data_IF_755921285860
#
_entry.id   IF_755921285860
#
_cell.length_a   1.000
_cell.length_b   1.000
_cell.length_c   1.000
_cell.angle_alpha   90.00
_cell.angle_beta   90.00
_cell.angle_gamma   90.00
#
_symmetry.space_group_name_H-M   'P 1'
#
loop_
_entity.id
_entity.type
_entity.pdbx_description
1 polymer ?
#
# COMPACT_ATOMS: atom_id res chain seq x y z
N UNK A 1 -3.70 -20.29 3.23
CA UNK A 1 -3.96 -20.08 2.18
C UNK A 1 -2.95 -18.54 2.29
N UNK A 2 -2.69 -17.90 0.68
CA UNK A 2 -2.17 -16.91 0.98
C UNK A 2 -2.51 -16.22 1.61
N UNK A 3 -1.72 -14.10 1.39
CA UNK A 3 -2.39 -13.33 2.17
C UNK A 3 -2.82 -12.50 0.99
N UNK A 4 -4.05 -11.73 1.20
CA UNK A 4 -4.51 -10.83 0.30
C UNK A 4 -4.15 -9.62 0.08
N UNK A 5 -3.31 -9.01 -0.99
CA UNK A 5 -2.98 -7.75 -0.65
C UNK A 5 -3.32 -7.15 -1.65
N UNK A 6 -4.01 -6.04 -1.68
CA UNK A 6 -4.51 -4.72 -2.53
C UNK A 6 -3.67 -3.75 -3.16
N UNK A 7 -2.63 -3.55 -4.09
CA UNK A 7 -1.37 -2.81 -4.56
C UNK A 7 -2.56 -1.27 -4.78
N UNK A 8 -2.29 -0.33 -3.84
CA UNK A 8 -2.55 0.93 -4.57
C UNK A 8 -1.74 1.66 -4.97
N UNK A 9 -0.93 2.06 -5.81
CA UNK A 9 0.00 2.45 -6.72
C UNK A 9 -0.44 3.32 -7.91
N UNK A 10 0.71 4.33 -8.06
CA UNK A 10 0.30 5.03 -9.31
C UNK A 10 0.89 4.25 -10.62
N UNK A 11 -0.17 3.76 -11.64
CA UNK A 11 0.49 3.22 -12.55
C UNK A 11 1.53 3.65 -13.53
N UNK A 12 2.03 4.83 -13.64
CA UNK A 12 3.19 5.54 -13.50
C UNK A 12 4.53 4.56 -13.05
N UNK A 13 4.15 3.99 -11.75
CA UNK A 13 5.39 3.54 -10.92
C UNK A 13 5.51 1.93 -11.40
N UNK A 14 5.50 1.83 -12.71
CA UNK A 14 5.29 0.20 -13.28
C UNK A 14 6.98 -0.91 -12.76
N UNK A 15 7.87 -0.42 -12.82
CA UNK A 15 9.07 -0.76 -12.23
C UNK A 15 8.96 -0.74 -10.74
N UNK A 16 8.38 0.01 -10.39
CA UNK A 16 8.26 -0.44 -8.67
C UNK A 16 7.31 -1.75 -8.41
N UNK A 17 6.09 -1.71 -8.98
CA UNK A 17 4.85 -2.36 -8.89
C UNK A 17 5.53 -3.90 -9.18
N UNK A 18 6.27 -3.82 -10.28
CA UNK A 18 6.96 -4.97 -11.01
C UNK A 18 7.33 -5.67 -9.97
N UNK A 19 8.91 -4.96 -9.51
CA UNK A 19 9.47 -5.55 -8.11
C UNK A 19 9.27 -5.94 -7.25
N UNK A 20 8.16 -5.18 -6.37
CA UNK A 20 7.15 -5.68 -5.41
C UNK A 20 6.55 -7.17 -5.80
N UNK A 21 6.05 -7.49 -6.57
CA UNK A 21 5.51 -9.04 -7.06
C UNK A 21 6.30 -10.22 -6.99
N UNK A 22 7.88 -9.10 -7.87
CA UNK A 22 8.79 -10.19 -7.39
C UNK A 22 9.07 -10.47 -5.82
N UNK A 23 9.65 -9.71 -4.89
CA UNK A 23 9.90 -9.90 -3.83
C UNK A 23 8.22 -10.63 -3.09
N UNK A 24 7.41 -10.50 -3.33
CA UNK A 24 6.08 -11.15 -2.83
C UNK A 24 5.86 -12.34 -3.21
N UNK A 25 6.24 -13.23 -2.86
CA UNK A 25 5.73 -14.25 -3.55
C UNK A 25 4.31 -15.12 -3.30
N UNK A 26 4.22 -15.41 -4.75
CA UNK A 26 2.68 -16.40 -4.85
C UNK A 26 2.11 -17.08 -4.03
N UNK A 27 3.17 -18.17 -3.67
CA UNK A 27 2.98 -19.25 -2.34
C UNK A 27 2.78 -18.54 -0.68
N UNK A 28 2.90 -16.74 -0.85
CA UNK A 28 2.65 -16.85 0.34
C UNK A 28 1.55 -15.61 0.31
N UNK A 29 1.76 -14.75 -0.62
CA UNK A 29 0.75 -13.38 -1.00
C UNK A 29 -0.06 -13.21 -2.36
N UNK A 30 -1.37 -13.07 -2.47
CA UNK A 30 -2.03 -12.75 -3.57
C UNK A 30 -2.25 -11.29 -3.93
N UNK A 31 -1.13 -10.65 -4.40
CA UNK A 31 -0.83 -9.78 -4.84
C UNK A 31 -1.92 -8.76 -6.20
N UNK A 32 -2.70 -8.17 -5.91
CA UNK A 32 -4.07 -7.95 -6.68
C UNK A 32 -2.97 -6.33 -6.87
N UNK A 33 -3.54 -5.95 -8.45
CA UNK A 33 -2.75 -4.83 -9.14
C UNK A 33 -3.61 -4.16 -9.94
N UNK A 34 -4.13 -3.33 -9.99
CA UNK A 34 -5.05 -2.58 -10.81
C UNK A 34 -5.01 -2.20 -12.05
N UNK A 35 -4.12 -2.00 -12.40
CA UNK A 35 -2.90 -1.97 -13.72
C UNK A 35 -3.04 -3.42 -14.22
N UNK A 36 -3.36 -4.72 -13.98
CA UNK A 36 -3.45 -5.71 -14.87
C UNK A 36 -4.76 -6.14 -14.85
N UNK A 37 -6.37 -5.26 -14.74
CA UNK A 37 -7.32 -5.45 -15.47
C UNK A 37 -7.71 -4.06 -15.30
N UNK A 38 -7.19 -2.81 -15.47
CA UNK A 38 -7.37 -1.81 -16.31
C UNK A 38 -7.43 -1.62 -17.71
N UNK A 39 -7.62 -1.80 -18.74
CA UNK A 39 -7.37 -1.60 -19.92
C UNK A 39 -7.00 -0.28 -20.88
N UNK A 40 -6.46 -0.05 -21.42
CA UNK A 40 -6.37 1.26 -22.13
C UNK A 40 -6.87 1.66 -22.82
N UNK A 41 -8.57 1.77 -22.68
CA UNK A 41 -9.81 2.18 -23.34
C UNK A 41 -10.48 3.51 -22.50
N UNK A 42 -11.06 4.09 -23.60
CA UNK A 42 -11.92 5.44 -23.26
C UNK A 42 -12.99 5.13 -21.71
N UNK A 43 -12.78 5.75 -21.59
CA UNK A 43 -13.49 5.41 -20.13
C UNK A 43 -15.00 5.26 -20.20
N UNK A 44 -15.88 5.92 -21.27
CA UNK A 44 -17.48 6.11 -21.68
C UNK A 44 -17.43 4.58 -21.90
N UNK A 45 -16.23 3.25 -22.35
CA UNK A 45 -16.85 2.30 -22.72
C UNK A 45 -16.21 1.17 -21.40
N UNK A 46 -16.18 1.82 -20.12
CA UNK A 46 -16.30 1.01 -19.23
C UNK A 46 -16.42 1.60 -17.94
N UNK A 47 -17.55 3.00 -17.69
CA UNK A 47 -17.94 4.09 -16.98
C UNK A 47 -17.68 3.35 -15.31
N UNK A 48 -17.72 1.97 -14.96
CA UNK A 48 -17.75 1.59 -13.40
C UNK A 48 -17.53 0.28 -13.28
N UNK A 49 -17.10 -0.75 -14.31
CA UNK A 49 -16.67 -1.98 -14.34
C UNK A 49 -15.37 -1.84 -13.45
N UNK A 50 -14.25 -0.80 -13.76
CA UNK A 50 -13.44 -0.60 -13.25
C UNK A 50 -13.01 -0.32 -11.89
N UNK A 51 -13.43 0.66 -11.68
CA UNK A 51 -13.92 1.15 -9.97
C UNK A 51 -14.63 0.02 -9.26
N UNK A 52 -16.17 -0.51 -9.76
CA UNK A 52 -16.14 -1.76 -9.26
C UNK A 52 -15.60 -2.52 -8.89
N UNK A 53 -14.73 -3.28 -9.36
CA UNK A 53 -14.17 -4.31 -9.38
C UNK A 53 -12.73 -3.87 -8.63
N UNK A 54 -12.31 -2.49 -8.04
CA UNK A 54 -11.05 -2.07 -7.59
C UNK A 54 -11.78 -2.09 -6.16
N UNK A 55 -13.19 -1.71 -5.83
CA UNK A 55 -14.16 -1.98 -4.62
C UNK A 55 -13.90 -3.24 -4.03
N UNK A 56 -14.64 -4.14 -5.10
CA UNK A 56 -14.41 -5.89 -4.91
C UNK A 56 -13.52 -6.44 -4.16
N UNK A 57 -12.25 -5.71 -5.06
CA UNK A 57 -10.87 -6.24 -4.42
C UNK A 57 -10.53 -5.70 -3.19
N UNK A 58 -10.27 -4.57 -2.94
CA UNK A 58 -9.81 -4.20 -1.76
C UNK A 58 -11.17 -4.41 -0.80
N UNK A 59 -11.95 -4.98 -0.68
CA UNK A 59 -13.31 -6.02 -0.31
C UNK A 59 -12.32 -6.63 0.30
N UNK A 60 -12.04 -7.91 -0.51
CA UNK A 60 -11.90 -8.71 -0.39
C UNK A 60 -10.45 -9.17 0.44
N UNK A 61 -9.47 -7.86 -0.27
CA UNK A 61 -7.84 -7.82 0.61
C UNK A 61 -8.01 -7.90 2.35
N UNK A 62 -6.46 -8.71 2.63
CA UNK A 62 -6.71 -8.61 3.90
C UNK A 62 -6.11 -7.29 4.59
N UNK A 63 -4.78 -6.84 3.81
CA UNK A 63 -4.59 -5.53 3.71
C UNK A 63 -4.05 -4.88 2.38
N UNK A 64 -3.74 -3.66 2.32
CA UNK A 64 -3.79 -2.56 1.51
C UNK A 64 -2.18 -2.18 1.39
N UNK A 65 -1.28 -2.08 0.34
CA UNK A 65 0.22 -1.70 0.37
C UNK A 65 -0.23 -0.32 -0.50
N UNK A 66 0.65 0.84 -0.14
CA UNK A 66 0.67 2.48 -0.52
C UNK A 66 1.52 2.47 -0.83
N UNK A 67 2.05 3.03 -2.01
CA UNK A 67 3.45 2.86 -2.34
C UNK A 67 3.69 4.63 -2.06
N UNK A 68 4.50 5.39 -1.70
CA UNK A 68 4.43 6.39 -1.17
C UNK A 68 4.85 7.12 -1.61
N UNK A 69 6.45 6.97 -2.56
CA UNK A 69 7.02 7.56 -3.07
C UNK A 69 6.39 8.49 -4.02
N UNK A 70 5.13 8.14 -4.86
CA UNK A 70 4.74 8.53 -5.91
C UNK A 70 2.85 7.66 -5.82
N UNK A 71 2.15 8.63 -5.05
CA UNK A 71 1.43 8.32 -5.12
C UNK A 71 -0.16 8.74 -5.63
N UNK A 72 -1.16 8.66 -6.67
CA UNK A 72 -2.01 9.78 -7.44
C UNK A 72 -3.13 10.43 -6.17
N UNK A 73 -4.14 10.49 -7.12
CA UNK A 73 -5.48 11.41 -6.38
C UNK A 73 -6.23 9.78 -6.18
N UNK A 74 -6.27 8.99 -7.24
CA UNK A 74 -6.88 7.32 -6.87
C UNK A 74 -6.74 6.62 -5.66
N UNK A 75 -5.35 6.20 -5.80
CA UNK A 75 -4.65 5.79 -4.26
C UNK A 75 -5.35 6.42 -2.97
N UNK A 76 -4.92 8.03 -3.38
CA UNK A 76 -5.39 8.80 -1.93
C UNK A 76 -7.33 8.67 -1.68
N UNK A 77 -7.75 8.29 -2.63
CA UNK A 77 -9.31 8.24 -2.65
C UNK A 77 -9.36 6.30 -2.00
N UNK A 78 -8.43 5.63 -2.54
CA UNK A 78 -8.24 4.04 -2.20
C UNK A 78 -8.04 4.17 -0.21
N UNK A 79 -6.88 5.17 -0.15
CA UNK A 79 -6.62 4.71 1.36
C UNK A 79 -7.43 5.47 2.17
N UNK A 80 -8.37 6.76 2.06
CA UNK A 80 -9.65 6.82 3.03
C UNK A 80 -10.94 5.86 2.66
N UNK A 81 -10.99 5.07 1.65
CA UNK A 81 -12.12 4.00 1.91
C UNK A 81 -11.18 2.74 2.42
N UNK A 82 -10.39 2.25 2.05
CA UNK A 82 -9.68 1.58 2.98
C UNK A 82 -9.80 1.57 5.02
N UNK A 83 -8.99 2.89 4.73
CA UNK A 83 -8.95 3.70 6.44
C UNK A 83 -10.47 3.84 7.35
N UNK A 84 -11.49 3.82 6.61
CA UNK A 84 -12.70 4.12 6.50
C UNK A 84 -13.39 2.58 7.09
N UNK A 85 -12.85 1.35 6.28
CA UNK A 85 -13.64 0.03 6.24
C UNK A 85 -12.35 -0.92 7.66
N UNK A 86 -11.62 0.10 8.10
CA UNK A 86 -10.31 -0.21 8.95
C UNK A 86 -9.62 -2.17 8.47
N UNK A 87 -9.10 -1.51 7.16
CA UNK A 87 -7.94 -2.24 6.55
C UNK A 87 -6.97 -2.02 6.73
N UNK A 88 -6.06 -2.90 6.76
CA UNK A 88 -4.77 -2.26 7.44
C UNK A 88 -3.97 -1.38 6.30
N UNK A 89 -3.85 -0.71 6.34
CA UNK A 89 -3.15 0.67 5.15
C UNK A 89 -1.76 0.68 5.43
N UNK A 90 -0.83 0.12 4.87
CA UNK A 90 1.09 -0.11 5.07
C UNK A 90 1.11 0.54 3.70
N UNK A 91 2.05 1.96 4.37
CA UNK A 91 3.15 2.50 3.64
C UNK A 91 4.06 1.83 3.11
N UNK A 92 4.41 1.75 2.00
CA UNK A 92 5.89 1.75 1.78
C UNK A 92 6.66 3.24 0.89
N UNK A 93 7.86 3.52 1.88
CA UNK A 93 8.62 4.58 0.90
C UNK A 93 10.11 4.08 0.94
N UNK A 94 10.76 4.25 -0.68
CA UNK A 94 11.87 4.07 -0.39
C UNK A 94 12.92 5.19 -1.16
N UNK A 95 12.45 6.51 -1.60
CA UNK A 95 12.67 7.50 -2.71
C UNK A 95 12.90 8.71 -2.64
N UNK A 96 11.60 8.89 -1.69
CA UNK A 96 10.88 10.05 -1.60
C UNK A 96 9.72 10.62 -0.56
N UNK A 97 10.28 11.37 0.40
CA UNK A 97 9.70 12.25 1.63
C UNK A 97 8.26 13.12 1.29
N UNK A 98 8.30 13.17 -0.29
CA UNK A 98 7.17 14.25 -0.14
C UNK A 98 5.68 13.84 0.15
N UNK A 99 5.54 12.28 1.04
CA UNK A 99 4.00 12.13 1.30
C UNK A 99 4.17 12.59 2.42
N UNK A 100 5.31 13.22 3.24
CA UNK A 100 5.27 13.70 4.33
C UNK A 100 4.43 15.36 4.77
N UNK A 101 4.16 15.71 3.73
CA UNK A 101 3.25 17.18 3.23
C UNK A 101 1.79 16.44 3.32
N UNK A 102 1.54 15.12 3.10
CA UNK A 102 -0.19 14.42 2.82
C UNK A 102 -0.62 14.28 3.95
N UNK A 103 -1.17 15.28 5.09
CA UNK A 103 -2.05 15.00 6.51
C UNK A 103 -2.88 14.05 6.31
N UNK A 104 -4.19 13.91 5.48
CA UNK A 104 -4.89 13.17 5.05
C UNK A 104 -4.27 11.44 4.97
N UNK A 105 -3.32 10.82 4.13
CA UNK A 105 -2.87 9.95 3.67
C UNK A 105 -2.04 9.42 4.87
N UNK A 106 -1.57 10.42 5.28
CA UNK A 106 -0.56 9.98 6.83
C UNK A 106 -1.30 9.67 7.40
N UNK A 107 -2.59 9.88 8.07
CA UNK A 107 -3.40 9.67 9.16
C UNK A 107 -4.28 8.29 8.70
N UNK A 108 -4.23 8.04 7.46
CA UNK A 108 -4.81 6.60 6.78
C UNK A 108 -3.71 5.41 7.45
N UNK A 109 -2.38 5.74 7.45
CA UNK A 109 -1.55 4.42 7.79
C UNK A 109 -1.65 3.89 9.00
N UNK A 110 -1.39 2.28 8.58
CA UNK A 110 -1.60 1.55 9.92
C UNK A 110 -0.15 1.55 10.46
N UNK A 111 1.15 1.19 9.00
CA UNK A 111 2.27 0.89 9.62
C UNK A 111 3.01 1.79 8.52
N UNK A 112 3.91 2.29 8.42
CA UNK A 112 5.09 3.01 7.28
C UNK A 112 6.20 1.83 7.49
N UNK A 113 6.66 1.36 6.40
CA UNK A 113 8.18 0.39 5.93
C UNK A 113 9.07 1.45 4.96
N UNK A 114 10.52 1.70 5.72
CA UNK A 114 11.20 2.64 5.26
C UNK A 114 12.18 1.60 4.67
N UNK A 115 12.96 2.11 3.33
CA UNK A 115 13.86 0.97 2.94
C UNK A 115 15.22 1.60 3.07
N UNK A 116 14.85 3.05 3.54
CA UNK A 116 16.31 4.08 3.72
C UNK A 116 15.61 4.62 4.79
N UNK A 117 17.34 4.57 5.51
CA UNK A 117 17.38 4.88 6.79
C UNK A 117 17.27 6.17 7.02
N UNK A 118 17.42 7.38 5.81
CA UNK A 118 16.75 8.65 5.76
C UNK A 118 15.51 8.74 5.63
N UNK A 119 15.04 8.15 5.48
CA UNK A 119 13.29 8.30 5.48
C UNK A 119 12.80 8.07 6.91
N UNK A 120 13.57 6.22 7.19
CA UNK A 120 12.94 6.37 8.60
C UNK A 120 13.22 7.39 9.46
N UNK A 121 14.04 7.83 9.59
CA UNK A 121 14.76 9.24 10.20
C UNK A 121 13.90 10.43 10.63
N UNK A 122 13.50 10.55 9.10
CA UNK A 122 12.67 11.88 8.97
C UNK A 122 10.96 11.37 9.30
N UNK A 123 10.21 10.39 9.04
CA UNK A 123 8.99 9.59 9.47
C UNK A 123 8.88 9.13 10.85
N UNK A 124 10.35 9.23 11.91
CA UNK A 124 9.52 9.16 12.83
C UNK A 124 9.91 10.67 13.43
N UNK A 125 9.82 11.32 12.95
CA UNK A 125 9.87 12.91 13.56
C UNK A 125 8.47 13.61 13.25
N UNK A 126 7.90 13.16 12.15
CA UNK A 126 6.72 13.56 11.99
C UNK A 126 5.29 13.34 12.56
N UNK A 127 4.44 14.68 13.30
CA UNK A 127 4.05 14.78 14.64
C UNK A 127 2.91 13.68 14.17
N UNK A 128 2.41 13.79 13.06
CA UNK A 128 1.26 12.79 12.53
C UNK A 128 1.64 11.52 12.65
N UNK A 129 2.79 10.78 12.25
CA UNK A 129 3.11 9.45 12.28
C UNK A 129 3.30 8.95 13.59
N UNK A 130 3.58 10.15 14.71
CA UNK A 130 3.67 9.38 16.49
C UNK A 130 3.63 8.29 16.34
N UNK A 131 2.30 7.67 16.40
CA UNK A 131 1.57 6.89 17.01
C UNK A 131 1.49 5.36 15.73
N UNK A 132 1.65 5.66 14.89
CA UNK A 132 2.01 4.94 13.51
C UNK A 132 3.26 4.03 13.67
N UNK A 133 2.96 2.70 13.99
CA UNK A 133 4.30 1.77 13.45
C UNK A 133 5.35 1.96 12.87
N UNK A 134 6.58 2.58 12.87
CA UNK A 134 7.44 2.90 11.73
C UNK A 134 8.35 1.73 11.60
N UNK A 135 8.49 0.89 10.77
CA UNK A 135 9.53 -0.74 10.48
C UNK A 135 10.79 0.34 9.46
N UNK A 136 12.25 -0.29 9.91
CA UNK A 136 13.43 -0.21 8.70
C UNK A 136 13.19 -1.59 8.24
N UNK A 137 13.41 -1.66 6.68
CA UNK A 137 13.54 -2.67 5.91
C UNK A 137 14.87 -2.52 4.92
N UNK A 138 15.63 -2.76 5.29
CA UNK A 138 17.04 -2.63 4.66
C UNK A 138 17.23 -3.48 2.95
N UNK A 139 16.37 -4.33 2.62
CA UNK A 139 16.92 -5.36 1.54
C UNK A 139 14.63 -5.26 1.51
N UNK A 140 14.15 -5.16 -0.03
CA UNK A 140 13.44 -5.65 -0.14
C UNK A 140 13.09 -7.11 -0.37
N UNK A 141 14.53 -7.94 -0.29
CA UNK A 141 13.45 -9.08 -0.12
C UNK A 141 12.62 -9.50 1.51
N UNK A 142 13.42 -8.96 2.14
CA UNK A 142 12.57 -8.95 3.80
C UNK A 142 11.12 -7.84 3.71
N UNK A 143 10.81 -7.85 2.71
CA UNK A 143 9.54 -7.08 3.07
C UNK A 143 8.24 -7.77 3.33
N UNK A 144 8.07 -9.16 2.89
CA UNK A 144 7.29 -9.94 2.82
C UNK A 144 7.15 -10.92 4.66
N UNK A 145 8.00 -10.39 4.85
CA UNK A 145 8.22 -11.15 6.41
C UNK A 145 7.86 -9.66 7.19
N UNK A 146 7.23 -8.45 6.64
CA UNK A 146 8.03 -7.26 7.74
C UNK A 146 5.84 -7.73 7.60
N UNK A 147 5.57 -7.52 6.20
CA UNK A 147 4.27 -7.05 5.88
C UNK A 147 3.28 -8.41 6.58
N UNK A 148 3.79 -9.39 6.86
CA UNK A 148 3.12 -10.77 7.17
C UNK A 148 2.92 -10.71 8.76
N UNK A 149 3.88 -9.99 9.40
CA UNK A 149 4.43 -9.79 11.11
C UNK A 149 3.31 -8.69 10.96
N UNK A 150 2.68 -7.76 10.63
CA UNK A 150 1.60 -6.68 10.57
C UNK A 150 0.60 -7.17 10.55
N UNK A 151 0.24 -8.17 9.36
CA UNK A 151 -1.05 -8.29 9.22
C UNK A 151 -1.63 -9.45 10.38
N UNK A 152 -0.66 -10.56 10.45
CA UNK A 152 -0.91 -11.15 11.58
C UNK A 152 -1.43 -11.21 13.54
N UNK A 153 -0.37 -9.62 13.53
CA UNK A 153 -0.57 -8.82 14.48
C UNK A 153 -1.72 -7.87 15.21
N UNK A 154 -2.33 -7.57 13.86
CA UNK A 154 -3.27 -6.75 13.15
C UNK A 154 -5.00 -7.87 13.80
N UNK A 155 -4.54 -8.95 13.17
CA UNK A 155 -5.75 -10.13 13.66
C UNK A 155 -5.87 -10.60 14.96
N UNK A 156 -4.69 -10.54 15.68
CA UNK A 156 -4.80 -10.40 17.18
C UNK A 156 -5.31 -9.75 18.27
N UNK A 157 -5.59 -8.68 17.61
CA UNK A 157 -5.95 -7.49 18.57
C UNK A 157 -7.01 -6.98 18.17
N UNK A 158 -8.24 -7.99 17.61
CA UNK A 158 -9.78 -7.76 17.54
C UNK A 158 -10.47 -8.78 17.90
#
# INVERSE_FOLDING_TARGET
MPLGLYLSAAIANGPLNARLREVLPASRFELILPQEFTPAVPHADLPRAIYERCIEEMERCDAALLLLDAFGVDCASEAGWLAAKKKPLIGICQASARFLQHWMVKGNLTCVICLEDILFEMVKRDPILRSVPVRRCARHADLGDHIEQLVQAGRESR
#
